data_IF_684359664368
#
_entry.id   IF_684359664368
#
_cell.length_a   1.000
_cell.length_b   1.000
_cell.length_c   1.000
_cell.angle_alpha   90.00
_cell.angle_beta   90.00
_cell.angle_gamma   90.00
#
_symmetry.space_group_name_H-M   'P 1'
#
loop_
_entity.id
_entity.type
_entity.pdbx_description
1 polymer ?
#
# COMPACT_ATOMS: atom_id res chain seq x y z
N UNK A 1 9.02 -25.95 22.59
CA UNK A 1 9.62 -24.36 21.68
C UNK A 1 8.16 -23.95 22.43
N UNK A 2 8.20 -22.30 23.30
CA UNK A 2 7.09 -21.43 22.86
C UNK A 2 7.16 -21.25 21.68
N UNK A 3 5.51 -21.09 21.23
CA UNK A 3 4.88 -20.61 20.00
C UNK A 3 4.69 -18.85 20.19
N UNK A 4 4.65 -18.70 21.44
CA UNK A 4 4.82 -17.23 21.68
C UNK A 4 6.33 -16.14 21.50
N UNK A 5 5.93 -15.35 20.40
CA UNK A 5 6.97 -14.88 19.61
C UNK A 5 7.19 -12.96 20.65
N UNK A 6 6.14 -12.73 21.20
CA UNK A 6 5.92 -11.62 22.12
C UNK A 6 7.33 -11.04 22.43
N UNK A 7 7.75 -11.56 22.88
CA UNK A 7 9.21 -11.14 23.77
C UNK A 7 10.79 -11.00 22.66
N UNK A 8 10.14 -11.37 21.63
CA UNK A 8 11.25 -11.59 20.71
C UNK A 8 10.88 -10.57 19.57
N UNK A 9 9.67 -10.21 19.42
CA UNK A 9 9.15 -9.28 18.55
C UNK A 9 9.63 -8.08 19.09
N UNK A 10 9.27 -7.93 20.58
CA UNK A 10 9.94 -6.69 21.22
C UNK A 10 11.19 -6.39 21.45
N UNK A 11 11.90 -7.64 21.37
CA UNK A 11 13.19 -7.11 21.09
C UNK A 11 13.94 -6.95 19.87
N UNK A 12 13.49 -7.24 18.76
CA UNK A 12 13.22 -6.96 17.34
C UNK A 12 13.23 -5.16 17.03
N UNK A 13 12.27 -4.55 17.84
CA UNK A 13 11.76 -3.32 17.53
C UNK A 13 12.91 -2.74 18.18
N UNK A 14 13.89 -2.85 19.19
CA UNK A 14 14.69 -2.26 19.60
C UNK A 14 16.11 -2.33 18.84
N UNK A 15 15.81 -3.28 17.46
CA UNK A 15 17.18 -3.49 16.58
C UNK A 15 17.55 -2.56 16.40
N UNK A 16 18.52 -1.90 16.03
CA UNK A 16 19.00 -0.53 15.22
C UNK A 16 20.51 -0.31 14.76
N UNK A 17 20.57 -1.65 13.80
CA UNK A 17 22.14 -1.78 13.30
C UNK A 17 22.07 -1.68 12.20
N UNK A 18 23.21 -1.30 11.41
CA UNK A 18 23.81 -1.07 10.42
C UNK A 18 22.84 -2.62 8.99
N UNK A 19 23.39 -3.58 9.78
CA UNK A 19 22.69 -5.04 8.80
C UNK A 19 21.31 -5.41 9.76
N UNK A 20 20.54 -5.71 9.36
CA UNK A 20 19.15 -6.45 10.56
C UNK A 20 18.93 -7.83 10.22
N UNK A 21 18.37 -8.56 10.75
CA UNK A 21 17.95 -10.02 10.16
C UNK A 21 16.68 -10.08 10.77
N UNK A 22 15.62 -10.11 9.94
CA UNK A 22 13.87 -10.01 10.17
C UNK A 22 13.79 -11.47 10.21
N UNK A 23 13.53 -12.69 11.26
CA UNK A 23 12.95 -14.05 10.94
C UNK A 23 12.10 -14.25 12.01
N UNK A 24 10.99 -15.00 11.01
CA UNK A 24 9.53 -15.25 12.15
C UNK A 24 8.56 -15.93 10.90
N UNK A 25 7.62 -15.86 11.75
CA UNK A 25 5.88 -16.17 11.27
C UNK A 25 5.60 -15.19 10.91
N UNK A 26 5.87 -14.39 9.30
CA UNK A 26 5.09 -13.53 9.08
C UNK A 26 3.97 -13.57 8.07
N UNK A 27 3.42 -12.73 7.82
CA UNK A 27 2.07 -12.99 6.96
C UNK A 27 1.35 -13.70 6.64
N UNK A 28 0.50 -13.57 7.83
CA UNK A 28 -0.72 -14.71 8.49
C UNK A 28 -1.79 -14.36 7.04
N UNK A 29 -2.10 -13.26 7.00
CA UNK A 29 -3.16 -12.90 5.72
C UNK A 29 -2.95 -13.81 4.74
N UNK A 30 -1.47 -14.38 4.09
CA UNK A 30 -1.38 -15.08 2.69
C UNK A 30 -1.86 -16.68 3.04
N UNK A 31 -2.15 -16.49 4.58
CA UNK A 31 -2.68 -18.68 4.46
C UNK A 31 -3.99 -18.78 3.91
N UNK A 32 -3.93 -19.58 2.89
CA UNK A 32 -5.48 -20.19 2.38
C UNK A 32 -5.91 -21.42 3.59
N UNK A 33 -5.01 -21.39 4.92
CA UNK A 33 -6.05 -22.22 5.84
C UNK A 33 -6.54 -21.69 6.74
N UNK A 34 -7.12 -20.39 6.66
CA UNK A 34 -7.96 -19.31 7.08
C UNK A 34 -7.43 -18.82 8.14
N UNK A 35 -5.73 -18.02 8.13
CA UNK A 35 -5.32 -17.68 8.97
C UNK A 35 -4.21 -18.47 10.42
N UNK A 36 -4.84 -20.20 10.10
CA UNK A 36 -3.93 -20.97 10.82
C UNK A 36 -2.72 -20.91 10.68
N UNK A 37 -2.03 -20.36 9.40
CA UNK A 37 -0.71 -20.91 9.26
C UNK A 37 0.35 -19.54 8.74
N UNK A 38 1.00 -19.06 9.75
CA UNK A 38 1.68 -18.02 9.05
C UNK A 38 3.07 -18.05 8.40
N UNK A 39 2.86 -17.93 7.46
CA UNK A 39 4.02 -18.26 6.27
C UNK A 39 5.80 -18.11 7.78
N UNK A 40 6.79 -18.97 7.27
CA UNK A 40 8.00 -18.31 7.48
C UNK A 40 9.11 -17.77 6.82
N UNK A 41 9.33 -16.62 7.24
CA UNK A 41 10.31 -16.11 6.45
C UNK A 41 11.71 -15.37 7.13
N UNK A 42 12.62 -14.90 6.31
CA UNK A 42 13.83 -14.46 6.65
C UNK A 42 14.13 -13.17 5.62
N UNK A 43 13.99 -12.22 6.17
CA UNK A 43 15.24 -11.32 5.51
C UNK A 43 16.01 -10.58 6.42
N UNK A 44 17.53 -10.25 4.96
CA UNK A 44 19.01 -9.67 5.53
C UNK A 44 18.87 -8.77 4.94
N UNK A 45 18.58 -7.43 5.86
CA UNK A 45 19.12 -6.26 5.40
C UNK A 45 20.29 -5.41 5.77
N UNK A 46 20.48 -4.30 5.01
CA UNK A 46 21.49 -3.22 5.20
C UNK A 46 20.38 -2.02 4.93
N UNK A 47 20.50 -1.35 6.21
CA UNK A 47 19.74 -0.06 6.55
C UNK A 47 20.53 1.21 5.79
N UNK A 48 19.87 1.98 4.70
CA UNK A 48 20.28 3.79 4.62
C UNK A 48 19.86 4.45 5.51
N UNK A 49 20.55 4.63 6.79
CA UNK A 49 20.75 5.78 7.91
C UNK A 49 20.39 7.09 7.19
N UNK A 50 21.08 7.17 6.07
CA UNK A 50 20.50 8.69 5.54
C UNK A 50 19.08 8.65 5.56
N UNK A 51 19.12 7.85 4.27
CA UNK A 51 17.37 7.87 3.38
C UNK A 51 16.42 7.93 5.34
N UNK A 52 16.49 6.80 6.08
CA UNK A 52 15.76 6.85 6.99
C UNK A 52 15.77 8.02 7.60
N UNK A 53 16.76 8.54 8.22
CA UNK A 53 16.04 9.76 8.98
C UNK A 53 15.47 11.01 7.74
N UNK A 54 15.65 11.26 6.69
CA UNK A 54 15.19 11.82 5.63
C UNK A 54 13.32 11.97 5.85
N UNK A 55 13.23 10.00 5.77
CA UNK A 55 11.80 9.84 5.67
C UNK A 55 11.18 9.90 7.03
N UNK A 56 12.17 9.58 8.16
CA UNK A 56 11.39 9.99 9.63
C UNK A 56 10.58 11.25 9.98
N UNK A 57 10.89 12.63 8.98
CA UNK A 57 10.29 13.52 9.13
C UNK A 57 8.59 13.33 8.64
N UNK A 58 8.44 12.36 8.43
CA UNK A 58 6.66 12.33 7.33
C UNK A 58 5.74 11.63 8.22
N UNK A 59 6.78 10.92 9.46
CA UNK A 59 6.14 10.55 10.80
C UNK A 59 5.86 11.53 11.28
N UNK A 60 5.97 12.71 11.96
CA UNK A 60 6.16 13.67 12.70
C UNK A 60 4.29 14.31 11.65
N UNK A 61 4.45 14.54 10.57
CA UNK A 61 3.45 14.80 10.24
C UNK A 61 1.78 14.54 9.86
N UNK A 62 1.70 12.95 10.55
CA UNK A 62 1.02 12.27 10.68
C UNK A 62 -0.44 12.76 11.23
N UNK A 63 -0.30 13.28 12.42
CA UNK A 63 -1.29 14.63 13.00
C UNK A 63 -1.71 15.24 11.96
N UNK A 64 -0.73 15.72 11.26
CA UNK A 64 -1.22 16.91 10.59
C UNK A 64 -2.06 16.59 9.02
N UNK A 65 -1.83 15.14 8.09
CA UNK A 65 -2.56 14.29 7.58
C UNK A 65 -3.71 14.00 8.54
N UNK A 66 -3.60 13.77 9.46
CA UNK A 66 -4.89 13.04 9.93
C UNK A 66 -6.19 14.25 10.12
N UNK A 67 -5.35 15.60 10.56
CA UNK A 67 -6.27 16.46 10.16
C UNK A 67 -6.74 17.11 9.17
N UNK A 68 -5.74 16.88 8.15
CA UNK A 68 -6.58 17.22 6.63
C UNK A 68 -7.22 15.94 6.38
N UNK A 69 -7.28 15.29 6.63
CA UNK A 69 -8.30 14.09 5.99
C UNK A 69 -9.88 14.65 5.68
N UNK A 70 -10.33 14.22 4.55
CA UNK A 70 -11.61 15.23 3.85
C UNK A 70 -13.30 14.39 4.72
N UNK A 71 -12.96 13.99 6.05
CA UNK A 71 -14.04 13.88 6.82
C UNK A 71 -14.00 14.51 8.15
N UNK A 72 -14.93 14.63 8.86
CA UNK A 72 -15.49 15.38 9.79
C UNK A 72 -14.31 15.05 11.08
N UNK A 73 -14.19 16.50 11.83
CA UNK A 73 -13.32 15.88 12.84
C UNK A 73 -13.42 14.87 13.51
N UNK A 74 -14.80 14.48 14.48
CA UNK A 74 -15.10 13.38 15.31
C UNK A 74 -15.08 12.07 15.01
N UNK A 75 -14.64 11.88 13.63
CA UNK A 75 -13.94 10.81 13.02
C UNK A 75 -12.97 10.34 12.82
N UNK A 76 -12.13 11.82 13.08
CA UNK A 76 -10.54 11.55 13.15
C UNK A 76 -9.84 10.39 13.66
N UNK A 77 -8.91 9.93 13.89
CA UNK A 77 -8.47 8.96 15.09
C UNK A 77 -6.95 9.65 15.44
N UNK A 78 -7.22 10.14 16.83
CA UNK A 78 -5.84 10.50 17.82
C UNK A 78 -4.77 9.63 17.51
N UNK A 79 -4.01 9.05 17.25
CA UNK A 79 -2.84 8.08 17.04
C UNK A 79 -1.55 8.70 18.06
N UNK A 80 -0.23 8.53 18.26
CA UNK A 80 0.80 8.29 18.45
C UNK A 80 1.50 8.62 17.72
N UNK A 81 2.66 9.24 17.72
CA UNK A 81 3.39 9.05 16.43
C UNK A 81 5.12 7.88 16.22
N UNK A 82 4.87 6.68 17.39
CA UNK A 82 6.01 6.19 17.64
C UNK A 82 6.45 4.71 16.47
N UNK A 83 6.20 4.62 15.25
CA UNK A 83 6.42 3.62 14.75
C UNK A 83 7.66 4.33 13.83
N UNK A 84 9.00 3.61 14.31
CA UNK A 84 10.16 4.06 13.21
C UNK A 84 9.97 3.52 11.74
N UNK A 85 10.54 4.22 11.08
CA UNK A 85 10.50 4.12 9.72
C UNK A 85 11.89 4.08 9.18
N UNK A 86 12.25 2.71 8.90
CA UNK A 86 13.57 2.28 8.00
C UNK A 86 14.05 2.01 6.23
N UNK A 87 14.29 2.80 5.68
CA UNK A 87 14.94 2.31 4.68
C UNK A 87 16.22 1.39 4.49
N UNK A 88 16.14 -0.16 3.89
CA UNK A 88 16.87 -0.64 3.23
C UNK A 88 16.75 -1.45 2.40
N UNK A 89 18.21 -1.81 1.91
CA UNK A 89 18.27 -2.81 0.57
C UNK A 89 18.22 -4.44 1.43
N UNK A 90 17.50 -5.17 0.64
CA UNK A 90 17.67 -6.76 0.91
C UNK A 90 18.68 -7.34 0.71
N UNK A 91 19.40 -7.98 1.04
CA UNK A 91 21.00 -8.60 0.50
C UNK A 91 20.53 -10.06 0.61
N UNK A 92 19.59 -11.00 1.53
CA UNK A 92 19.35 -12.09 1.15
C UNK A 92 17.95 -12.02 1.82
N UNK A 93 17.13 -13.23 1.07
CA UNK A 93 15.59 -13.66 1.35
C UNK A 93 15.83 -15.24 1.60
N UNK A 94 15.18 -16.02 2.90
CA UNK A 94 15.11 -17.58 2.98
C UNK A 94 13.53 -17.58 3.31
N UNK A 95 13.15 -18.91 3.28
CA UNK A 95 11.88 -19.28 3.63
C UNK A 95 10.75 -19.24 2.74
N UNK A 96 9.48 -18.56 2.93
CA UNK A 96 8.57 -18.15 1.81
C UNK A 96 8.72 -17.52 1.56
N UNK A 97 9.53 -16.10 2.17
CA UNK A 97 9.85 -14.79 1.34
C UNK A 97 10.45 -14.63 -0.08
N UNK A 98 11.23 -16.46 -0.13
CA UNK A 98 11.58 -16.48 -1.81
C UNK A 98 10.67 -17.07 -2.70
N UNK A 99 9.81 -17.83 -1.79
CA UNK A 99 8.71 -18.46 -3.36
C UNK A 99 7.49 -17.35 -2.87
N UNK A 100 6.88 -16.93 -2.13
CA UNK A 100 5.76 -15.48 -2.58
C UNK A 100 6.00 -14.79 -3.30
N UNK A 101 5.14 -14.01 -3.59
CA UNK A 101 5.19 -12.40 -4.22
C UNK A 101 6.68 -11.53 -3.04
N UNK A 102 7.55 -11.34 -3.99
CA UNK A 102 8.62 -10.25 -3.56
C UNK A 102 7.45 -9.14 -2.17
N UNK A 103 7.69 -9.02 -1.04
CA UNK A 103 7.66 -7.90 -0.57
C UNK A 103 8.11 -6.82 -0.72
N UNK A 104 7.76 -5.64 -0.73
CA UNK A 104 8.58 -4.55 -0.89
C UNK A 104 8.77 -3.29 0.18
N UNK A 105 7.71 -3.74 1.04
CA UNK A 105 7.82 -3.19 2.36
C UNK A 105 6.92 -4.21 3.29
N UNK A 106 7.10 -3.71 4.71
CA UNK A 106 6.59 -4.24 5.94
C UNK A 106 6.73 -3.75 7.33
N UNK A 107 5.38 -3.75 7.82
CA UNK A 107 5.04 -3.19 8.99
C UNK A 107 5.04 -3.98 10.44
N UNK A 108 5.69 -4.37 10.84
CA UNK A 108 5.95 -5.87 12.03
C UNK A 108 6.57 -4.71 13.42
N UNK A 109 6.15 -5.74 14.04
CA UNK A 109 5.29 -6.96 13.94
C UNK A 109 3.57 -7.15 14.31
N UNK A 110 3.04 -7.80 13.98
CA UNK A 110 1.94 -8.64 13.81
C UNK A 110 0.78 -8.31 15.01
N UNK A 111 1.77 -8.95 15.76
CA UNK A 111 1.41 -9.14 17.54
C UNK A 111 0.95 -7.78 18.12
N UNK A 112 -0.57 -7.99 18.20
CA UNK A 112 -1.43 -6.65 18.63
C UNK A 112 -0.95 -6.43 20.21
N UNK A 113 -0.08 -7.07 20.53
CA UNK A 113 0.28 -6.42 22.26
C UNK A 113 1.65 -6.15 22.01
N UNK A 114 2.52 -5.99 21.12
CA UNK A 114 3.59 -5.59 21.08
C UNK A 114 3.27 -4.13 20.26
N UNK A 115 2.47 -4.24 19.26
CA UNK A 115 1.84 -3.39 18.70
C UNK A 115 1.35 -1.76 19.72
N UNK A 116 0.42 -2.20 20.48
CA UNK A 116 0.17 -1.19 22.06
C UNK A 116 1.37 -0.98 22.79
N UNK A 117 2.18 -1.56 22.47
CA UNK A 117 3.34 -1.29 23.76
C UNK A 117 4.14 -0.66 23.30
N UNK A 118 4.65 -0.98 21.98
CA UNK A 118 6.05 -0.69 21.51
C UNK A 118 5.93 0.00 19.97
N UNK A 119 4.66 -0.01 19.68
CA UNK A 119 4.41 0.61 17.99
C UNK A 119 4.99 -1.03 17.02
N UNK A 120 4.80 -0.37 15.78
CA UNK A 120 5.42 -1.31 14.79
C UNK A 120 6.56 -0.90 13.63
N UNK A 121 7.36 -1.37 13.29
CA UNK A 121 8.63 -0.73 12.63
C UNK A 121 8.63 -1.22 11.19
N UNK A 122 8.23 0.04 10.56
CA UNK A 122 8.01 0.01 9.09
C UNK A 122 9.27 0.04 8.29
N UNK A 123 9.44 -0.94 7.54
CA UNK A 123 10.83 -1.11 6.36
C UNK A 123 10.69 -1.17 5.24
N UNK A 124 10.85 0.21 4.50
CA UNK A 124 10.73 -0.24 2.92
C UNK A 124 12.18 -0.81 2.41
N UNK A 125 11.78 -1.72 1.04
CA UNK A 125 13.07 -2.18 1.15
C UNK A 125 13.38 -1.90 -0.52
N UNK A 126 14.28 -0.77 -0.10
CA UNK A 126 13.90 -0.05 -1.42
C UNK A 126 14.70 -0.34 -2.91
N UNK A 127 15.89 -1.44 -2.91
CA UNK A 127 16.30 -1.87 -4.00
C UNK A 127 15.25 -2.68 -4.75
N UNK A 128 14.00 -3.15 -3.71
CA UNK A 128 12.93 -4.43 -4.30
C UNK A 128 12.09 -2.76 -5.30
N UNK A 129 12.17 -1.94 -4.25
CA UNK A 129 11.05 -1.16 -5.39
C UNK A 129 11.54 -0.46 -6.40
N UNK A 130 12.64 0.01 -6.58
CA UNK A 130 13.37 0.26 -7.55
C UNK A 130 13.44 -0.98 -8.83
N UNK A 131 13.67 -1.77 -8.00
CA UNK A 131 13.57 -2.75 -9.47
C UNK A 131 12.31 -3.59 -10.23
N UNK A 132 11.23 -3.39 -9.01
CA UNK A 132 10.38 -3.73 -9.15
C UNK A 132 8.82 -2.53 -10.24
N UNK A 133 9.81 -1.26 -9.90
CA UNK A 133 9.20 0.12 -11.03
C UNK A 133 10.25 -0.51 -12.30
N UNK A 134 11.21 -0.23 -12.53
CA UNK A 134 11.79 -0.39 -13.82
C UNK A 134 11.43 -2.11 -14.88
N UNK A 135 11.33 -2.75 -13.81
CA UNK A 135 11.25 -4.17 -14.42
C UNK A 135 9.41 -4.53 -14.47
N UNK A 136 8.69 -4.07 -14.06
CA UNK A 136 7.24 -4.05 -14.04
C UNK A 136 6.49 -2.90 -14.07
N UNK A 137 6.29 -1.99 -13.17
CA UNK A 137 5.22 -1.14 -13.10
C UNK A 137 5.64 0.14 -14.52
N UNK A 138 6.81 0.71 -14.95
CA UNK A 138 7.16 0.85 -15.82
C UNK A 138 6.99 0.62 -17.27
N UNK A 139 7.54 -0.73 -17.66
CA UNK A 139 7.31 -1.46 -18.83
C UNK A 139 5.29 -1.68 -18.94
N UNK A 140 4.61 -1.76 -17.83
CA UNK A 140 3.35 -1.54 -18.02
C UNK A 140 2.90 -0.45 -18.10
N UNK A 141 3.36 0.70 -17.81
CA UNK A 141 2.75 1.69 -17.77
C UNK A 141 2.96 2.47 -19.60
N UNK A 142 4.27 2.25 -19.94
CA UNK A 142 4.56 2.79 -21.27
C UNK A 142 3.67 1.92 -22.08
N UNK A 143 2.98 1.05 -22.00
CA UNK A 143 2.07 0.03 -22.59
C UNK A 143 0.70 0.39 -22.61
N UNK A 144 0.11 0.93 -21.42
CA UNK A 144 -1.33 0.97 -20.72
C UNK A 144 -1.24 2.41 -21.04
N UNK A 145 -0.82 3.47 -20.84
CA UNK A 145 -0.66 4.76 -20.54
C UNK A 145 -1.00 5.33 -22.11
N UNK A 146 -1.17 6.76 -22.54
CA UNK A 146 -1.17 7.30 -23.24
C UNK A 146 0.27 7.65 -23.55
N UNK A 147 0.89 7.65 -24.81
CA UNK A 147 2.48 8.34 -24.68
C UNK A 147 2.43 9.64 -24.13
N UNK A 148 1.58 10.63 -24.67
CA UNK A 148 1.75 11.98 -23.96
C UNK A 148 1.94 11.98 -22.59
N UNK A 149 1.78 11.08 -21.37
CA UNK A 149 1.59 11.15 -20.21
C UNK A 149 2.51 10.23 -19.86
N UNK A 150 3.07 9.44 -20.43
CA UNK A 150 4.48 8.25 -19.90
C UNK A 150 5.45 9.04 -19.71
N UNK A 151 5.96 10.26 -20.20
CA UNK A 151 6.64 11.33 -19.67
C UNK A 151 6.98 11.44 -17.93
N UNK A 152 5.60 11.32 -17.48
CA UNK A 152 5.09 11.42 -15.96
C UNK A 152 5.25 10.72 -14.53
N UNK A 153 5.67 9.41 -15.75
CA UNK A 153 5.96 8.68 -14.80
C UNK A 153 7.61 8.85 -13.62
N UNK A 154 7.56 7.90 -13.48
CA UNK A 154 8.60 8.80 -11.73
C UNK A 154 8.57 7.08 -10.70
N UNK A 155 10.14 6.63 -10.78
CA UNK A 155 10.36 6.09 -9.83
C UNK A 155 10.34 6.57 -8.59
N UNK A 156 10.63 7.81 -8.32
CA UNK A 156 10.43 8.79 -7.15
C UNK A 156 8.90 8.73 -6.41
N UNK A 157 8.20 8.82 -7.61
CA UNK A 157 6.79 9.00 -7.00
C UNK A 157 6.03 7.47 -6.77
N UNK A 158 6.37 6.57 -7.36
CA UNK A 158 6.24 4.95 -6.81
C UNK A 158 7.26 4.95 -5.19
N UNK A 159 8.39 5.30 -5.38
CA UNK A 159 8.48 5.22 -3.64
C UNK A 159 7.99 5.99 -2.64
N UNK A 160 7.54 7.20 -3.11
CA UNK A 160 6.73 7.65 -2.32
C UNK A 160 5.52 6.94 -2.26
N UNK A 161 4.75 6.50 -2.87
CA UNK A 161 3.55 5.87 -2.98
C UNK A 161 3.48 4.47 -1.72
N UNK A 162 4.84 3.85 -2.20
CA UNK A 162 4.48 2.93 -0.95
C UNK A 162 5.19 3.05 0.37
N UNK A 163 5.34 4.43 0.75
CA UNK A 163 5.87 4.75 1.69
C UNK A 163 4.78 5.72 2.46
N UNK A 164 4.19 6.41 1.42
CA UNK A 164 2.85 7.06 2.19
C UNK A 164 1.46 6.01 2.10
N UNK A 165 1.42 4.75 1.58
CA UNK A 165 0.66 3.57 1.49
C UNK A 165 1.05 3.42 3.14
N UNK A 166 2.02 2.63 3.40
CA UNK A 166 2.80 2.52 5.01
C UNK A 166 2.07 3.54 6.21
N UNK A 167 2.38 4.40 5.94
CA UNK A 167 2.27 5.73 7.10
C UNK A 167 0.29 5.49 7.25
N UNK A 168 -0.67 5.30 5.88
CA UNK A 168 -1.54 5.51 5.65
C UNK A 168 -2.42 4.64 6.38
N UNK A 169 -1.74 3.33 6.37
CA UNK A 169 -2.30 2.58 7.43
C UNK A 169 -2.58 2.54 8.92
N UNK A 170 -1.81 3.76 9.29
CA UNK A 170 -1.87 4.23 10.68
C UNK A 170 -2.99 5.77 10.49
N UNK A 171 -3.38 5.96 9.19
CA UNK A 171 -4.53 7.23 9.34
C UNK A 171 -6.44 6.46 9.45
N UNK A 172 -7.03 7.21 9.49
CA UNK A 172 -8.30 7.60 9.60
C UNK A 172 -9.10 6.41 10.83
N UNK A 173 -10.08 5.74 10.89
CA UNK A 173 -10.83 5.37 11.58
C UNK A 173 -10.50 3.61 12.04
N UNK A 174 -9.87 3.64 13.00
CA UNK A 174 -9.70 2.23 13.60
C UNK A 174 -10.71 1.69 14.73
N UNK A 175 -11.65 2.63 15.25
CA UNK A 175 -12.70 1.89 15.80
C UNK A 175 -13.79 2.54 15.41
N UNK A 176 -14.96 1.95 15.67
CA UNK A 176 -16.41 1.83 15.01
C UNK A 176 -17.31 1.73 16.44
N UNK A 177 -18.60 1.52 16.14
CA UNK A 177 -19.37 1.23 17.23
C UNK A 177 -20.27 -0.10 16.75
N UNK A 178 -20.30 -1.05 17.17
CA UNK A 178 -21.38 -2.30 16.54
C UNK A 178 -22.34 -2.82 18.11
N UNK A 179 -23.63 -2.52 17.79
CA UNK A 179 -24.80 -2.43 18.65
C UNK A 179 -24.64 -2.11 20.25
N UNK A 180 -23.91 -0.67 19.96
CA UNK A 180 -23.75 0.48 20.85
C UNK A 180 -22.49 0.34 21.38
N UNK A 181 -21.42 -0.63 21.10
CA UNK A 181 -20.24 -0.89 21.70
C UNK A 181 -18.99 -0.55 21.14
N UNK A 182 -18.09 -0.46 21.39
CA UNK A 182 -16.78 -0.16 20.57
C UNK A 182 -16.43 -1.50 20.10
N UNK A 183 -15.75 -1.45 19.02
CA UNK A 183 -15.60 -2.14 18.22
C UNK A 183 -14.32 -2.13 17.01
N UNK A 184 -13.08 -2.85 17.27
CA UNK A 184 -12.29 -2.47 16.16
C UNK A 184 -13.24 -2.81 14.84
N UNK A 185 -12.75 -1.70 13.33
CA UNK A 185 -13.06 -1.77 12.17
C UNK A 185 -13.42 -3.22 11.43
N UNK A 186 -12.02 -3.84 11.78
CA UNK A 186 -11.93 -5.17 11.22
C UNK A 186 -12.61 -6.20 11.72
N UNK A 187 -13.31 -5.70 12.87
CA UNK A 187 -14.03 -6.95 13.35
C UNK A 187 -15.54 -6.62 12.81
N UNK A 188 -16.13 -4.86 12.52
CA UNK A 188 -17.13 -5.13 12.27
C UNK A 188 -17.63 -5.01 10.29
N UNK A 189 -16.41 -5.09 9.76
CA UNK A 189 -16.21 -5.25 8.26
C UNK A 189 -15.93 -6.68 7.89
N UNK A 190 -15.62 -7.78 8.88
CA UNK A 190 -14.83 -8.96 8.72
C UNK A 190 -14.10 -8.96 7.45
N UNK A 191 -14.11 -9.99 6.42
CA UNK A 191 -13.78 -10.34 5.04
C UNK A 191 -13.98 -9.05 4.59
N UNK A 192 -14.50 -7.98 4.23
CA UNK A 192 -14.39 -6.65 3.79
C UNK A 192 -13.70 -5.66 4.24
N UNK A 193 -12.82 -6.46 5.22
CA UNK A 193 -11.84 -5.37 6.09
C UNK A 193 -10.95 -4.71 5.16
N UNK A 194 -9.80 -6.37 4.85
CA UNK A 194 -8.48 -6.44 4.10
C UNK A 194 -8.87 -5.33 2.94
N UNK A 195 -9.83 -5.98 1.94
CA UNK A 195 -9.04 -5.37 0.75
C UNK A 195 -9.60 -3.71 0.87
N UNK A 196 -10.40 -3.14 1.60
CA UNK A 196 -10.93 -2.08 2.12
C UNK A 196 -10.03 -1.16 2.81
N UNK A 197 -8.94 -1.68 3.60
CA UNK A 197 -7.88 -1.28 4.29
C UNK A 197 -6.56 -0.79 3.05
N UNK A 198 -6.71 -1.81 2.32
CA UNK A 198 -5.38 -1.39 0.54
C UNK A 198 -5.88 -0.68 0.16
N UNK A 199 -7.05 -0.90 -0.50
CA UNK A 199 -7.37 0.81 -1.36
C UNK A 199 -7.83 1.80 -0.60
N UNK A 200 -7.99 1.75 0.60
CA UNK A 200 -7.80 2.84 1.47
C UNK A 200 -6.02 3.51 1.87
N UNK A 201 -5.05 2.92 1.98
CA UNK A 201 -3.64 2.78 2.11
C UNK A 201 -3.23 3.23 1.02
N UNK A 202 -3.57 2.78 -0.13
CA UNK A 202 -3.35 3.11 -1.76
C UNK A 202 -3.85 4.88 -1.26
N UNK A 203 -4.93 4.66 -1.87
CA UNK A 203 -5.73 6.34 -2.49
C UNK A 203 -5.79 7.39 -1.01
N UNK A 204 -5.50 6.83 -0.05
CA UNK A 204 -4.77 8.21 0.89
C UNK A 204 -3.24 8.43 1.00
N UNK A 205 -2.36 7.63 0.76
CA UNK A 205 -0.97 7.55 0.24
C UNK A 205 -0.90 9.01 -0.71
N UNK A 206 -1.71 8.78 -1.53
CA UNK A 206 -1.91 9.93 -2.88
C UNK A 206 -2.11 11.21 -2.59
N UNK A 207 -3.52 10.57 -1.54
CA UNK A 207 -4.13 12.01 -1.23
C UNK A 207 -2.76 12.55 -0.11
N UNK A 208 -2.97 12.56 1.06
CA UNK A 208 -1.63 13.02 1.68
C UNK A 208 -0.39 13.74 0.78
N UNK A 209 0.35 12.29 -0.18
CA UNK A 209 1.49 13.12 -0.77
C UNK A 209 0.57 14.47 -1.63
N UNK A 210 -0.30 14.35 -2.14
CA UNK A 210 -1.13 15.91 -3.03
C UNK A 210 -0.90 17.14 -1.85
N UNK A 211 -1.41 16.75 -0.66
CA UNK A 211 -1.36 17.59 0.63
C UNK A 211 -0.32 17.77 0.97
N UNK A 212 0.87 17.38 0.85
CA UNK A 212 2.06 17.65 0.99
C UNK A 212 2.91 18.91 0.23
N UNK A 213 2.37 18.62 -1.01
CA UNK A 213 2.83 19.45 -2.41
C UNK A 213 1.85 20.35 -2.23
N UNK A 214 1.08 20.69 -1.65
CA UNK A 214 0.06 22.03 -1.76
C UNK A 214 0.46 22.63 -0.41
N UNK A 215 1.36 22.27 0.60
CA UNK A 215 2.12 22.34 1.38
C UNK A 215 3.88 22.78 1.26
N UNK A 216 4.28 22.78 0.35
CA UNK A 216 5.62 23.01 -0.39
C UNK A 216 6.37 21.89 0.49
N UNK A 217 6.38 20.71 0.61
CA UNK A 217 7.20 19.68 1.40
C UNK A 217 7.79 19.12 -0.19
N UNK A 218 7.05 18.76 -1.79
CA UNK A 218 7.28 18.47 -2.79
C UNK A 218 7.14 20.04 -3.36
N UNK A 219 8.40 19.31 -4.84
CA UNK A 219 7.72 20.58 -5.63
C UNK A 219 6.49 20.47 -6.60
N UNK A 220 5.94 21.17 -6.93
CA UNK A 220 4.51 21.54 -7.44
C UNK A 220 4.60 20.25 -9.05
N UNK A 221 5.77 20.01 -9.33
CA UNK A 221 5.95 19.64 -10.85
C UNK A 221 5.91 18.24 -10.55
N UNK A 222 6.01 17.54 -9.01
CA UNK A 222 5.63 16.32 -8.82
C UNK A 222 4.27 15.18 -8.66
N UNK A 223 3.20 16.82 -8.81
CA UNK A 223 1.69 16.19 -8.59
C UNK A 223 1.50 16.03 -10.02
N UNK A 224 2.38 16.35 -10.92
CA UNK A 224 2.15 15.20 -12.16
C UNK A 224 2.34 13.82 -12.40
N UNK A 225 4.08 13.75 -11.67
CA UNK A 225 4.46 12.25 -11.81
C UNK A 225 3.52 11.84 -10.89
N UNK A 226 3.12 11.95 -9.14
CA UNK A 226 2.48 11.53 -8.78
C UNK A 226 0.97 10.49 -9.45
N UNK A 227 0.08 11.36 -10.38
CA UNK A 227 -1.24 11.37 -10.45
C UNK A 227 -1.12 10.26 -11.65
N UNK A 228 0.24 10.66 -12.75
CA UNK A 228 0.08 9.16 -13.64
C UNK A 228 1.01 8.06 -13.00
N UNK A 229 2.02 8.01 -12.21
CA UNK A 229 2.40 7.02 -11.41
C UNK A 229 1.67 6.06 -10.45
N UNK A 230 0.80 6.67 -10.16
CA UNK A 230 -0.41 6.47 -8.68
C UNK A 230 -1.41 5.75 -10.11
N UNK A 231 -1.93 5.56 -10.56
CA UNK A 231 -3.00 5.27 -11.81
C UNK A 231 -2.56 3.64 -12.38
N UNK A 232 -0.87 4.24 -13.17
CA UNK A 232 -0.48 3.43 -14.19
C UNK A 232 -0.05 1.82 -12.80
N UNK A 233 0.35 2.24 -11.38
CA UNK A 233 0.64 1.81 -10.49
C UNK A 233 0.08 0.29 -10.05
N UNK A 234 -1.90 1.00 -10.21
CA UNK A 234 -2.69 0.42 -9.79
C UNK A 234 -3.07 -1.13 -10.93
N UNK A 235 -2.46 -0.91 -12.04
CA UNK A 235 -2.01 -1.84 -13.27
C UNK A 235 -1.37 -3.01 -12.27
N UNK A 236 -0.47 -2.86 -11.57
CA UNK A 236 0.28 -3.89 -10.99
C UNK A 236 0.02 -4.84 -10.37
N UNK A 237 -0.60 -3.98 -9.09
CA UNK A 237 -1.25 -4.32 -8.15
C UNK A 237 -2.42 -5.33 -8.79
N UNK A 238 -3.58 -5.33 -9.36
CA UNK A 238 -4.58 -6.01 -10.15
C UNK A 238 -4.02 -7.06 -11.15
N UNK A 239 -2.77 -7.11 -11.50
CA UNK A 239 -2.43 -8.54 -12.08
C UNK A 239 -1.98 -9.81 -10.78
N UNK A 240 -2.18 -9.36 -9.56
CA UNK A 240 -2.09 -10.43 -8.70
C UNK A 240 -3.66 -11.30 -8.43
N UNK A 241 -4.63 -10.36 -8.93
CA UNK A 241 -5.75 -10.97 -8.93
C UNK A 241 -6.74 -10.35 -8.46
N UNK A 242 -8.11 -10.38 -8.53
CA UNK A 242 -9.38 -9.86 -7.47
C UNK A 242 -9.56 -10.47 -6.41
N UNK A 243 -9.21 -11.90 -6.55
CA UNK A 243 -9.49 -12.89 -5.18
C UNK A 243 -7.93 -12.28 -3.67
N UNK A 244 -7.06 -11.37 -4.53
CA UNK A 244 -6.41 -11.56 -3.67
C UNK A 244 -6.61 -9.70 -3.21
N UNK A 245 -6.30 -9.19 -1.48
CA UNK A 245 -6.61 -7.74 -1.50
C UNK A 245 -5.96 -6.72 -1.60
N UNK A 246 -4.93 -6.57 -2.09
CA UNK A 246 -4.33 -5.19 -3.06
C UNK A 246 -5.02 -5.20 -4.87
N UNK A 247 -4.94 -6.24 -4.98
CA UNK A 247 -5.78 -6.46 -6.41
C UNK A 247 -6.99 -5.99 -6.81
N UNK A 248 -8.28 -6.51 -5.27
CA UNK A 248 -9.26 -6.29 -4.80
C UNK A 248 -9.37 -4.65 -5.23
N UNK A 249 -8.25 -4.31 -4.40
CA UNK A 249 -8.43 -2.62 -3.29
C UNK A 249 -7.79 -1.77 -4.97
N UNK A 250 -6.95 -2.19 -5.94
CA UNK A 250 -6.59 -1.86 -6.91
C UNK A 250 -7.80 -1.53 -8.02
N UNK A 251 -8.24 -2.43 -8.43
CA UNK A 251 -9.54 -2.79 -9.23
C UNK A 251 -10.86 -2.01 -8.36
N UNK A 252 -11.13 -1.72 -7.72
CA UNK A 252 -12.04 -1.25 -6.33
C UNK A 252 -11.58 0.52 -7.52
N UNK A 253 -10.45 0.71 -7.12
CA UNK A 253 -10.04 2.66 -7.67
C UNK A 253 -9.93 2.88 -8.84
N UNK A 254 -9.46 1.71 -10.10
CA UNK A 254 -9.95 1.58 -11.30
C UNK A 254 -11.05 1.97 -12.14
N UNK A 255 -12.09 1.34 -11.02
CA UNK A 255 -13.43 1.41 -11.93
C UNK A 255 -14.20 2.50 -11.76
N UNK A 256 -13.83 3.34 -10.23
CA UNK A 256 -13.94 4.19 -9.53
C UNK A 256 -13.46 5.54 -10.73
N UNK A 257 -12.14 5.46 -11.12
CA UNK A 257 -11.71 6.52 -11.75
C UNK A 257 -12.01 6.80 -13.42
N UNK A 258 -12.53 5.36 -13.56
CA UNK A 258 -13.39 5.30 -14.71
C UNK A 258 -14.93 5.90 -14.89
N UNK A 259 -15.70 5.59 -13.83
CA UNK A 259 -17.13 6.18 -13.98
C UNK A 259 -16.85 7.34 -13.55
N UNK A 260 -16.27 7.77 -12.51
CA UNK A 260 -15.97 9.34 -12.63
C UNK A 260 -15.32 10.55 -13.18
N UNK A 261 -14.72 9.86 -14.37
CA UNK A 261 -13.84 10.05 -15.53
C UNK A 261 -12.89 10.83 -15.13
N UNK A 262 -12.28 10.27 -14.19
CA UNK A 262 -10.90 10.77 -13.93
C UNK A 262 -9.80 9.73 -14.72
N UNK A 263 -10.55 8.63 -14.98
CA UNK A 263 -8.99 8.02 -16.09
C UNK A 263 -10.27 7.67 -17.03
N UNK A 264 -9.86 7.58 -18.31
CA UNK A 264 -10.39 7.31 -19.75
C UNK A 264 -9.56 6.11 -20.39
N UNK A 265 -10.79 5.64 -20.63
CA UNK A 265 -10.48 4.32 -21.83
C UNK A 265 -9.95 4.29 -23.02
N UNK A 266 -9.53 4.59 -23.74
CA UNK A 266 -9.64 4.43 -25.29
C UNK A 266 -9.66 2.76 -25.74
N UNK A 267 -10.43 1.84 -26.38
CA UNK A 267 -10.78 0.95 -26.84
C UNK A 267 -10.16 0.65 -28.38
N UNK A 268 -9.39 1.67 -29.06
CA UNK A 268 -9.31 1.45 -29.91
C UNK A 268 -7.55 1.52 -29.95
N UNK A 269 -6.95 1.98 -28.64
CA UNK A 269 -5.13 1.77 -28.56
C UNK A 269 -5.53 0.80 -27.30
N UNK A 270 -6.18 0.68 -26.74
CA UNK A 270 -6.67 0.21 -25.20
C UNK A 270 -5.23 0.58 -24.32
N UNK A 271 -5.29 1.64 -23.93
CA UNK A 271 -4.70 2.59 -23.81
C UNK A 271 -5.24 3.60 -22.78
N UNK A 272 -4.95 4.06 -21.47
CA UNK A 272 -5.54 4.80 -20.29
C UNK A 272 -4.76 6.47 -20.68
N UNK A 273 -6.10 7.36 -20.35
CA UNK A 273 -5.48 8.49 -19.67
C UNK A 273 -6.06 8.93 -18.97
N UNK A 274 -5.34 9.44 -17.85
CA UNK A 274 -5.69 10.51 -16.62
C UNK A 274 -5.99 12.00 -16.72
N UNK A 275 -7.69 12.17 -16.41
CA UNK A 275 -7.88 13.58 -16.40
C UNK A 275 -7.20 14.21 -14.85
N UNK A 276 -6.01 14.93 -14.75
CA UNK A 276 -5.35 14.84 -13.28
C UNK A 276 -5.99 15.85 -12.33
N UNK A 277 -7.06 16.81 -12.94
CA UNK A 277 -7.86 17.47 -11.79
C UNK A 277 -8.90 16.34 -11.46
N UNK A 278 -10.02 15.40 -12.02
CA UNK A 278 -10.68 14.94 -11.52
C UNK A 278 -10.16 13.85 -11.06
N UNK A 279 -9.03 13.36 -11.40
CA UNK A 279 -8.51 12.48 -9.94
C UNK A 279 -8.07 12.92 -8.82
N UNK A 280 -7.95 14.31 -8.69
CA UNK A 280 -7.68 14.51 -7.56
C UNK A 280 -8.91 15.07 -6.77
N UNK A 281 -9.72 15.12 -7.06
CA UNK A 281 -11.06 14.90 -7.13
C UNK A 281 -11.57 13.38 -6.07
N UNK A 282 -11.53 12.86 -7.67
CA UNK A 282 -11.88 11.38 -7.24
C UNK A 282 -11.24 10.87 -5.79
N UNK A 283 -9.82 10.64 -5.51
CA UNK A 283 -8.96 10.51 -4.76
C UNK A 283 -9.67 10.99 -3.68
N UNK A 284 -9.79 12.34 -3.53
CA UNK A 284 -10.07 13.50 -2.56
C UNK A 284 -11.89 12.32 -2.10
N UNK A 285 -12.69 12.23 -2.68
CA UNK A 285 -13.92 11.49 -2.82
C UNK A 285 -14.12 9.97 -2.00
N UNK A 286 -13.00 9.17 -2.47
CA UNK A 286 -12.79 7.63 -2.58
C UNK A 286 -12.14 7.87 -0.99
N UNK A 287 -11.44 8.39 -0.72
CA UNK A 287 -10.68 8.52 0.88
C UNK A 287 -11.66 8.79 1.72
N UNK A 288 -12.96 9.70 1.87
CA UNK A 288 -13.87 10.49 2.50
C UNK A 288 -14.82 9.17 2.35
N UNK A 289 -15.15 8.13 1.26
CA UNK A 289 -15.96 7.60 1.20
C UNK A 289 -15.84 6.27 2.19
N UNK A 290 -14.27 5.61 2.38
CA UNK A 290 -14.11 4.47 2.99
C UNK A 290 -14.11 5.05 3.85
N UNK A 291 -13.12 5.62 4.47
CA UNK A 291 -13.05 6.67 5.85
C UNK A 291 -13.99 6.19 6.41
N UNK A 292 -15.26 7.33 6.24
CA UNK A 292 -17.00 6.91 6.60
C UNK A 292 -17.23 5.73 6.52
N UNK A 293 -17.48 4.61 5.76
CA UNK A 293 -17.60 3.41 5.86
C UNK A 293 -17.09 2.88 7.14
N UNK A 294 -15.97 2.46 7.00
CA UNK A 294 -15.11 2.32 7.94
C UNK A 294 -15.69 2.96 9.59
N UNK A 295 -15.87 4.05 9.68
CA UNK A 295 -16.01 4.87 11.04
C UNK A 295 -17.32 4.47 11.20
N UNK A 296 -18.73 3.95 10.04
CA UNK A 296 -20.05 3.24 11.07
C UNK A 296 -20.17 1.94 10.66
N UNK A 297 -19.01 1.54 10.63
CA UNK A 297 -18.66 -0.44 10.57
C UNK A 297 -19.83 -0.69 9.64
N UNK A 298 -19.89 -0.21 8.49
CA UNK A 298 -20.99 -0.39 8.08
C UNK A 298 -20.78 -1.23 6.74
N UNK A 299 -20.69 -2.64 6.84
CA UNK A 299 -20.40 -4.03 6.26
C UNK A 299 -21.49 -4.07 4.87
N UNK A 300 -22.32 -3.84 5.35
CA UNK A 300 -23.18 -3.63 3.77
C UNK A 300 -23.40 -2.96 2.69
N UNK A 301 -22.90 -1.82 2.69
CA UNK A 301 -22.42 -0.76 2.10
C UNK A 301 -20.50 -1.20 1.85
N UNK A 302 -19.84 -1.75 2.50
CA UNK A 302 -18.56 -2.02 2.50
C UNK A 302 -18.50 -3.32 1.39
N UNK A 303 -19.37 -4.20 1.56
CA UNK A 303 -19.66 -5.47 0.35
C UNK A 303 -20.18 -4.96 -0.83
N UNK A 304 -21.29 -4.20 -0.76
CA UNK A 304 -21.55 -3.68 -2.13
C UNK A 304 -20.65 -2.69 -3.21
N UNK A 305 -19.82 -2.11 -2.34
CA UNK A 305 -18.50 -1.04 -2.72
C UNK A 305 -17.62 -1.96 -3.46
N UNK A 306 -17.01 -3.45 -2.76
CA UNK A 306 -16.22 -4.33 -3.19
C UNK A 306 -16.96 -5.01 -4.51
N UNK A 307 -18.36 -5.09 -4.26
CA UNK A 307 -18.80 -5.87 -5.22
C UNK A 307 -19.07 -5.57 -6.49
N UNK A 308 -19.40 -4.24 -6.54
CA UNK A 308 -19.45 -3.19 -7.51
C UNK A 308 -18.53 -2.70 -8.19
N UNK A 309 -17.31 -2.40 -7.54
CA UNK A 309 -15.99 -2.04 -7.79
C UNK A 309 -14.86 -2.88 -7.84
N UNK A 310 -14.75 -3.89 -6.98
CA UNK A 310 -13.53 -4.46 -6.38
C UNK A 310 -13.62 -6.15 -8.04
N UNK A 311 -13.73 -5.78 -9.03
CA UNK A 311 -13.72 -6.56 -9.98
C UNK A 311 -13.44 -6.36 -11.24
N UNK A 312 -12.72 -7.21 -12.01
CA UNK A 312 -12.03 -7.30 -13.07
C UNK A 312 -12.68 -6.62 -14.36
N UNK A 313 -12.71 -5.52 -14.81
CA UNK A 313 -13.54 -4.96 -16.33
C UNK A 313 -13.24 -4.90 -16.85
N UNK A 314 -13.69 -5.33 -18.35
CA UNK A 314 -13.40 -5.37 -19.54
C UNK A 314 -12.29 -4.35 -19.79
N UNK A 315 -11.80 -3.03 -19.71
CA UNK A 315 -11.05 -2.20 -20.10
C UNK A 315 -9.82 -2.47 -19.24
N UNK A 316 -9.67 -3.11 -17.83
CA UNK A 316 -8.79 -3.59 -17.58
C UNK A 316 -8.03 -4.85 -17.67
N UNK A 317 -8.98 -5.96 -18.77
CA UNK A 317 -8.62 -7.19 -19.03
C UNK A 317 -8.40 -7.04 -20.78
N UNK A 318 -8.51 -5.90 -21.14
CA UNK A 318 -7.87 -5.56 -22.65
C UNK A 318 -6.84 -4.81 -21.98
N UNK A 319 -6.24 -4.02 -21.32
CA UNK A 319 -5.00 -3.17 -21.25
C UNK A 319 -4.28 -4.21 -20.80
N UNK A 320 -4.13 -5.25 -19.94
CA UNK A 320 -3.44 -6.32 -19.30
C UNK A 320 -3.22 -7.54 -20.04
N UNK A 321 -3.83 -7.63 -21.49
CA UNK A 321 -3.51 -8.15 -22.33
C UNK A 321 -2.32 -8.04 -22.89
N UNK A 322 -2.15 -6.15 -23.35
CA UNK A 322 -0.90 -6.19 -23.44
C UNK A 322 0.48 -6.14 -22.79
N UNK A 323 0.35 -6.53 -21.40
CA UNK A 323 1.36 -6.68 -20.80
C UNK A 323 1.67 -8.01 -20.21
N UNK A 324 1.16 -9.10 -20.74
CA UNK A 324 1.36 -10.89 -20.44
C UNK A 324 2.71 -11.08 -20.80
N UNK A 325 3.66 -10.18 -21.19
CA UNK A 325 5.37 -10.41 -21.47
C UNK A 325 5.53 -9.68 -20.61
N UNK A 326 5.15 -8.87 -19.22
CA UNK A 326 5.93 -8.25 -18.44
C UNK A 326 5.96 -8.96 -17.12
N UNK A 327 6.76 -9.28 -16.42
CA UNK A 327 6.94 -10.44 -15.29
C UNK A 327 5.49 -9.48 -14.12
N UNK A 328 5.04 -10.61 -13.79
CA UNK A 328 4.21 -10.13 -12.18
C UNK A 328 4.73 -10.05 -11.17
N UNK A 329 5.82 -10.34 -11.02
CA UNK A 329 6.53 -9.94 -9.87
C UNK A 329 8.47 -10.36 -10.71
N UNK A 330 9.25 -10.10 -9.24
CA UNK A 330 10.72 -10.11 -9.86
C UNK A 330 11.41 -11.27 -8.86
N UNK A 331 12.34 -12.19 -9.54
CA UNK A 331 12.89 -13.16 -8.66
C UNK A 331 14.34 -12.48 -8.35
N UNK A 332 14.60 -12.20 -6.91
CA UNK A 332 16.12 -12.02 -6.84
C UNK A 332 17.10 -12.99 -6.91
N UNK A 333 17.89 -13.13 -6.68
CA UNK A 333 19.38 -13.47 -7.03
C UNK A 333 20.03 -13.71 -5.93
N UNK A 334 20.62 -14.44 -5.17
CA UNK A 334 21.47 -14.44 -4.43
C UNK A 334 22.76 -15.08 -4.43
N UNK A 335 23.92 -14.51 -5.54
CA UNK A 335 25.54 -15.02 -5.92
C UNK A 335 25.75 -15.66 -4.64
N UNK A 336 25.92 -14.97 -3.72
CA UNK A 336 27.14 -15.24 -2.89
C UNK A 336 26.08 -16.43 -1.70
N UNK A 337 24.83 -17.11 -1.93
CA UNK A 337 24.60 -17.97 -1.10
C UNK A 337 24.55 -19.08 -2.28
N UNK A 338 25.37 -18.78 -3.56
CA UNK A 338 25.73 -20.58 -4.13
C UNK A 338 24.79 -20.84 -4.85
N UNK A 339 23.27 -19.90 -5.35
CA UNK A 339 22.49 -20.05 -6.42
C UNK A 339 22.41 -19.29 -7.69
#
# INVERSE_FOLDING_TARGET
>A
MDDDYYESDKAWMDVDSQVEVTIGPYETYEDKLMGMKAAFESFVTVADSKASKELARYKALLPSMEKNLPIPRRMRTVRGSESPIRVADVVFTSGDARKSVQTIAFNLPNDERVRKEKGAKKVLLRNLIETKFERIMKPIAEKIMVPAQQKDLSAKAFFYEVLFHELSHSLGPAFTRVDGKKAEVRIALGASHTPLEEAKADVMGAYNILFLIDKGDFDKRFRDELLVSYFAGLFRSVRFGVSESHGKGAALQINRFLEEGAAVFDATTNTFAVNKEKLVESITDLVRDICILQHNGDKTAADALLTTYGVMSLPMKKALSQVESVPVDIRPQYPLAGE
#
